data_IF_362952132183
#
_entry.id   IF_362952132183
#
_cell.length_a   1.000
_cell.length_b   1.000
_cell.length_c   1.000
_cell.angle_alpha   90.00
_cell.angle_beta   90.00
_cell.angle_gamma   90.00
#
_symmetry.space_group_name_H-M   'P 1'
#
loop_
_entity.id
_entity.type
_entity.pdbx_description
1 polymer ?
#
# COMPACT_ATOMS: atom_id res chain seq x y z
N UNK A 1 10.81 -4.79 13.52
CA UNK A 1 10.67 -3.05 13.57
C UNK A 1 11.47 -2.54 14.67
N UNK A 2 12.86 -3.48 14.51
CA UNK A 2 14.30 -3.06 15.40
C UNK A 2 14.38 -0.98 15.86
N UNK A 3 14.02 -0.03 14.28
CA UNK A 3 14.56 0.60 14.01
C UNK A 3 13.52 1.66 14.91
N UNK A 4 12.03 1.23 14.83
CA UNK A 4 10.99 1.82 15.37
C UNK A 4 11.28 1.88 16.69
N UNK A 5 11.51 0.40 17.50
CA UNK A 5 11.16 0.41 18.51
C UNK A 5 12.95 0.70 19.50
N UNK A 6 13.68 1.05 18.68
CA UNK A 6 15.09 1.86 19.16
C UNK A 6 15.10 2.86 20.05
N UNK A 7 13.78 3.69 19.10
CA UNK A 7 13.42 5.35 19.21
C UNK A 7 13.13 5.34 20.53
N UNK A 8 12.39 4.58 21.50
CA UNK A 8 11.37 4.19 22.77
C UNK A 8 10.32 5.34 22.59
N UNK A 9 9.83 6.33 21.62
CA UNK A 9 9.01 7.51 21.60
C UNK A 9 7.83 6.64 21.27
N UNK A 10 6.71 7.45 21.24
CA UNK A 10 5.69 6.99 20.81
C UNK A 10 4.47 7.73 19.41
N UNK A 11 5.66 8.86 19.52
CA UNK A 11 5.60 9.66 18.59
C UNK A 11 5.96 8.95 17.07
N UNK A 12 6.85 8.32 16.63
CA UNK A 12 7.55 7.60 15.44
C UNK A 12 6.61 6.40 15.34
N UNK A 13 6.61 6.34 14.23
CA UNK A 13 5.53 5.06 13.71
C UNK A 13 6.48 4.60 12.37
N UNK A 14 5.36 3.78 11.60
CA UNK A 14 5.52 3.47 10.23
C UNK A 14 4.43 4.32 9.15
N UNK A 15 4.86 3.83 7.99
CA UNK A 15 3.77 4.36 6.84
C UNK A 15 3.60 3.72 5.75
N UNK A 16 2.84 2.14 5.89
CA UNK A 16 2.66 0.90 5.01
C UNK A 16 2.43 1.76 3.92
N UNK A 17 3.58 1.51 3.24
CA UNK A 17 2.47 1.71 1.50
C UNK A 17 2.51 0.40 0.80
N UNK A 18 1.63 0.03 -0.13
CA UNK A 18 1.17 -1.18 -0.95
C UNK A 18 2.11 -1.18 -1.87
N UNK A 19 3.42 -0.67 -2.46
CA UNK A 19 3.67 -0.78 -3.45
C UNK A 19 5.08 -0.66 -3.72
N UNK A 20 5.88 -0.16 -2.69
CA UNK A 20 7.55 -0.11 -2.06
C UNK A 20 8.51 -1.05 -1.40
N UNK A 21 8.32 -2.48 -2.28
CA UNK A 21 8.67 -3.52 -1.92
C UNK A 21 10.18 -3.96 -2.56
N UNK A 22 10.15 -3.04 -3.49
CA UNK A 22 11.84 -3.29 -4.51
C UNK A 22 13.10 -3.37 -3.48
N UNK A 23 13.81 -4.21 -3.25
CA UNK A 23 15.10 -4.37 -2.88
C UNK A 23 16.03 -3.66 -3.65
N UNK A 24 16.27 -4.54 -5.17
CA UNK A 24 17.17 -4.59 -6.12
C UNK A 24 17.12 -3.13 -6.90
N UNK A 25 15.73 -2.48 -6.80
CA UNK A 25 15.57 -1.09 -7.75
C UNK A 25 16.31 -0.07 -7.37
N UNK A 26 16.98 0.87 -8.22
CA UNK A 26 17.21 2.29 -7.98
C UNK A 26 15.77 3.25 -7.24
N UNK A 27 16.16 3.96 -6.69
CA UNK A 27 14.97 4.74 -6.05
C UNK A 27 13.65 5.63 -7.30
N UNK A 28 12.62 4.87 -7.05
CA UNK A 28 11.32 5.83 -8.39
C UNK A 28 11.83 3.91 -9.04
N UNK A 29 12.40 3.51 -9.06
CA UNK A 29 12.26 2.05 -9.93
C UNK A 29 10.54 1.53 -9.45
N UNK A 30 10.21 1.36 -11.04
CA UNK A 30 9.14 0.67 -11.38
C UNK A 30 9.08 -1.33 -10.83
N UNK A 31 7.77 -1.26 -10.64
CA UNK A 31 7.67 -2.73 -10.08
C UNK A 31 7.87 -3.74 -11.21
N UNK A 32 7.90 -3.14 -12.45
CA UNK A 32 8.12 -4.47 -13.40
C UNK A 32 10.10 -4.76 -13.76
N UNK A 33 10.55 -3.88 -13.74
CA UNK A 33 12.10 -3.30 -13.55
C UNK A 33 13.09 -3.96 -12.00
N UNK A 34 11.63 -4.15 -10.70
CA UNK A 34 12.15 -5.03 -9.79
C UNK A 34 13.03 -6.25 -9.92
N UNK A 35 13.95 -6.85 -9.84
CA UNK A 35 14.56 -7.98 -10.14
C UNK A 35 14.09 -9.11 -8.23
N UNK A 36 14.39 -8.18 -7.43
CA UNK A 36 14.42 -8.90 -6.33
C UNK A 36 13.16 -7.97 -5.10
N UNK A 37 11.92 -8.57 -4.51
CA UNK A 37 11.33 -8.43 -3.85
C UNK A 37 10.59 -8.78 -2.52
N UNK A 38 10.46 -8.12 -1.66
CA UNK A 38 10.08 -8.26 -0.53
C UNK A 38 8.64 -8.80 -0.79
N UNK A 39 8.14 -9.28 0.10
CA UNK A 39 6.53 -9.52 0.17
C UNK A 39 5.98 -8.43 0.42
N UNK A 40 4.88 -7.87 -0.27
CA UNK A 40 4.49 -7.09 0.12
C UNK A 40 3.21 -6.83 0.95
N UNK A 41 2.67 -8.00 1.20
CA UNK A 41 1.54 -8.40 1.75
C UNK A 41 2.02 -8.73 3.46
N UNK A 42 2.73 -9.71 3.57
CA UNK A 42 4.02 -9.95 4.37
C UNK A 42 4.57 -8.30 4.93
N UNK A 43 5.20 -7.45 4.40
CA UNK A 43 5.32 -6.53 4.61
C UNK A 43 4.86 -5.57 5.81
N UNK A 44 3.71 -5.23 4.85
CA UNK A 44 2.67 -4.44 5.14
C UNK A 44 2.01 -5.02 6.75
N UNK A 45 2.07 -6.37 6.68
CA UNK A 45 1.70 -6.96 8.11
C UNK A 45 2.71 -6.60 8.63
N UNK A 46 4.15 -6.89 8.85
CA UNK A 46 5.12 -6.60 10.09
C UNK A 46 5.38 -5.62 10.46
N UNK A 47 4.80 -3.74 9.73
CA UNK A 47 4.59 -2.55 9.98
C UNK A 47 3.59 -2.30 10.62
N UNK A 48 2.56 -2.68 10.27
CA UNK A 48 0.93 -2.42 10.76
C UNK A 48 1.28 -1.91 12.60
N UNK A 49 1.83 -2.39 13.26
CA UNK A 49 1.48 -2.65 14.48
C UNK A 49 1.99 -1.24 14.93
N UNK A 50 2.72 -0.39 13.90
CA UNK A 50 3.44 0.44 14.13
C UNK A 50 3.10 1.39 13.51
N UNK A 51 1.85 1.11 12.77
CA UNK A 51 1.83 2.45 12.02
C UNK A 51 1.02 3.73 12.28
N UNK A 52 1.34 4.80 11.99
CA UNK A 52 0.76 6.11 12.34
C UNK A 52 -0.01 6.65 11.03
N UNK A 53 -0.01 5.81 9.70
CA UNK A 53 -0.69 5.97 8.66
C UNK A 53 -0.31 4.77 7.58
N UNK A 54 -1.55 4.61 7.00
CA UNK A 54 -1.33 3.84 5.23
C UNK A 54 -1.26 4.45 3.87
N UNK A 55 -0.74 4.29 3.36
CA UNK A 55 -0.34 4.67 1.77
C UNK A 55 -1.16 3.56 0.88
N UNK A 56 -2.39 3.81 0.55
CA UNK A 56 -3.01 2.58 -0.89
C UNK A 56 -2.12 3.08 -1.80
N UNK A 57 -1.13 2.48 -2.25
CA UNK A 57 -0.33 2.69 -3.49
C UNK A 57 -1.24 1.84 -4.73
N UNK A 58 -1.32 2.04 -5.90
CA UNK A 58 -2.23 1.93 -6.97
C UNK A 58 -1.02 1.82 -8.24
N UNK A 59 -0.93 1.19 -9.21
CA UNK A 59 -0.50 1.40 -10.87
C UNK A 59 -1.75 1.49 -11.68
N UNK A 60 -2.10 0.37 -12.43
CA UNK A 60 -2.81 0.24 -13.65
C UNK A 60 -4.02 -0.56 -13.10
N UNK A 61 -5.38 -0.67 -13.58
CA UNK A 61 -6.53 -1.23 -13.32
C UNK A 61 -6.85 -2.56 -14.41
N UNK A 62 -7.44 -3.22 -13.80
CA UNK A 62 -8.23 -4.37 -15.14
C UNK A 62 -9.49 -3.78 -15.90
N UNK A 63 -10.16 -4.42 -16.49
CA UNK A 63 -12.12 -4.03 -16.64
C UNK A 63 -12.41 -3.91 -15.80
N UNK A 64 -12.20 -4.92 -14.60
CA UNK A 64 -13.12 -4.77 -13.40
C UNK A 64 -12.94 -3.46 -12.49
N UNK A 65 -12.15 -2.76 -12.59
CA UNK A 65 -11.57 -1.74 -11.74
C UNK A 65 -10.67 -2.21 -10.56
N UNK A 66 -10.33 -3.42 -10.77
CA UNK A 66 -9.46 -3.88 -9.71
C UNK A 66 -7.68 -3.69 -9.96
N UNK A 67 -6.69 -3.30 -8.96
CA UNK A 67 -5.09 -3.41 -9.23
C UNK A 67 -4.60 -3.92 -9.69
N UNK A 68 -4.02 -3.81 -10.75
CA UNK A 68 -3.16 -5.30 -11.28
C UNK A 68 -2.05 -5.67 -10.59
N UNK A 69 -1.55 -5.05 -10.44
CA UNK A 69 -0.13 -5.23 -9.46
C UNK A 69 -0.29 -5.24 -8.12
N UNK A 70 -1.52 -4.83 -6.82
CA UNK A 70 -1.90 -5.37 -5.42
C UNK A 70 -3.23 -5.86 -5.40
N UNK A 71 -3.55 -7.04 -4.59
CA UNK A 71 -4.22 -7.87 -4.50
C UNK A 71 -5.04 -6.65 -3.28
N UNK A 72 -5.94 -5.74 -3.86
CA UNK A 72 -6.77 -5.03 -2.43
C UNK A 72 -7.53 -5.59 -1.56
N UNK A 73 -7.78 -6.12 -1.74
CA UNK A 73 -8.77 -7.49 -0.90
C UNK A 73 -7.92 -7.86 0.28
N UNK A 74 -6.72 -8.35 -0.65
CA UNK A 74 -6.11 -9.25 0.87
C UNK A 74 -5.24 -7.98 1.38
N UNK A 75 -5.20 -7.30 0.87
CA UNK A 75 -4.00 -5.62 1.20
C UNK A 75 -4.82 -5.38 2.76
N UNK A 76 -5.98 -4.80 2.32
CA UNK A 76 -7.05 -4.19 3.33
C UNK A 76 -7.49 -5.11 4.13
N UNK A 77 -7.66 -6.56 4.26
CA UNK A 77 -8.13 -7.62 5.29
C UNK A 77 -6.38 -7.62 6.58
N UNK A 78 -5.42 -7.24 5.62
CA UNK A 78 -4.37 -7.33 6.57
C UNK A 78 -3.99 -5.91 7.34
N UNK A 79 -4.72 -4.48 6.93
CA UNK A 79 -4.59 -3.45 7.81
C UNK A 79 -5.42 -3.37 8.42
N UNK A 80 -7.07 -4.10 7.99
CA UNK A 80 -8.07 -3.97 9.09
C UNK A 80 -7.80 -5.25 10.25
N UNK A 81 -7.47 -6.23 9.87
CA UNK A 81 -6.63 -7.18 10.98
C UNK A 81 -6.01 -6.41 12.29
N UNK A 82 -5.09 -5.38 11.84
CA UNK A 82 -4.04 -5.18 12.44
C UNK A 82 -5.04 -3.99 13.42
N UNK A 83 -6.40 -3.76 13.66
CA UNK A 83 -7.08 -3.06 14.04
C UNK A 83 -6.47 -1.84 13.99
N UNK A 84 -5.76 -1.54 12.75
CA UNK A 84 -6.05 0.14 11.79
C UNK A 84 -7.38 0.21 11.89
N UNK A 85 -7.44 1.74 12.21
CA UNK A 85 -9.21 2.50 11.88
C UNK A 85 -8.97 3.76 11.61
N UNK A 86 -7.63 4.53 10.87
CA UNK A 86 -7.26 5.42 10.80
C UNK A 86 -7.34 5.85 9.24
N UNK A 87 -7.19 6.98 8.79
CA UNK A 87 -7.18 7.49 7.43
C UNK A 87 -6.17 6.86 6.41
N UNK A 88 -6.35 6.23 5.65
CA UNK A 88 -5.39 5.92 4.02
C UNK A 88 -5.67 6.81 2.89
N UNK A 89 -4.26 6.97 2.88
CA UNK A 89 -3.95 7.58 1.72
C UNK A 89 -4.04 7.22 0.62
N UNK A 90 -4.01 7.76 -0.57
CA UNK A 90 -3.99 7.23 -2.45
C UNK A 90 -3.02 7.91 -2.50
N UNK A 91 -2.02 7.14 -3.15
CA UNK A 91 -0.82 7.15 -4.25
C UNK A 91 -0.94 6.42 -5.52
N UNK A 92 -1.37 7.10 -6.70
CA UNK A 92 -1.43 6.78 -8.05
C UNK A 92 -0.19 6.82 -8.58
N UNK A 93 0.78 5.70 -9.45
CA UNK A 93 1.86 5.88 -10.00
C UNK A 93 1.86 5.05 -11.56
N UNK A 94 0.58 4.85 -11.78
CA UNK A 94 0.15 4.16 -12.76
C UNK A 94 0.39 5.19 -14.26
N UNK A 95 0.34 4.80 -15.16
CA UNK A 95 0.79 4.98 -16.52
C UNK A 95 -0.39 5.24 -17.69
N UNK A 96 -1.25 4.24 -17.74
CA UNK A 96 -2.23 4.36 -18.30
C UNK A 96 -3.37 5.34 -18.37
N UNK A 97 -3.68 6.35 -17.01
CA UNK A 97 -4.56 6.70 -16.69
C UNK A 97 -4.01 8.06 -16.28
N UNK A 98 -4.62 9.00 -16.12
CA UNK A 98 -4.61 10.34 -15.60
C UNK A 98 -4.22 10.49 -14.39
N UNK A 99 -3.42 11.24 -13.62
CA UNK A 99 -3.47 11.16 -12.40
C UNK A 99 -4.68 11.71 -11.85
N UNK A 100 -5.51 12.31 -11.95
CA UNK A 100 -6.86 12.68 -11.78
C UNK A 100 -7.84 11.19 -11.39
N UNK A 101 -7.93 10.83 -12.71
CA UNK A 101 -8.34 9.17 -13.19
C UNK A 101 -8.22 8.45 -12.47
N UNK A 102 -6.69 8.23 -12.15
CA UNK A 102 -6.19 6.95 -11.55
C UNK A 102 -6.69 6.98 -9.41
N UNK A 103 -6.53 8.43 -9.42
CA UNK A 103 -6.41 8.82 -7.81
C UNK A 103 -8.18 8.48 -7.96
N UNK A 104 -9.16 8.95 -8.48
CA UNK A 104 -10.54 8.20 -8.36
C UNK A 104 -10.87 6.61 -8.25
N UNK A 105 -10.34 6.08 -9.31
CA UNK A 105 -10.05 4.49 -9.39
C UNK A 105 -9.95 3.84 -8.59
N UNK A 106 -8.47 4.47 -7.94
CA UNK A 106 -7.99 4.70 -5.95
C UNK A 106 -9.08 4.02 -5.45
N UNK A 107 -9.54 5.37 -5.15
CA UNK A 107 -11.06 5.57 -4.32
C UNK A 107 -12.10 4.90 -4.28
N UNK A 108 -12.62 4.62 -5.60
CA UNK A 108 -13.54 3.67 -6.04
C UNK A 108 -13.35 2.22 -5.54
N UNK A 109 -12.13 1.82 -5.77
CA UNK A 109 -11.80 0.37 -5.40
C UNK A 109 -11.52 0.21 -3.75
N UNK A 110 -10.75 1.19 -3.11
CA UNK A 110 -11.05 1.06 -1.44
C UNK A 110 -12.47 1.26 -1.13
N UNK A 111 -12.93 1.86 -1.94
CA UNK A 111 -14.88 2.19 -1.30
C UNK A 111 -15.38 0.54 -1.17
N UNK A 112 -15.11 0.07 -2.43
CA UNK A 112 -15.36 -1.03 -2.82
C UNK A 112 -15.29 -2.48 -2.04
N UNK A 113 -14.02 -2.36 -1.62
CA UNK A 113 -13.59 -3.77 -0.90
C UNK A 113 -13.70 -3.21 0.40
N UNK A 114 -14.01 -2.02 1.16
CA UNK A 114 -14.13 -1.87 2.42
C UNK A 114 -15.86 -2.14 3.10
N UNK A 115 -16.49 -1.82 1.87
CA UNK A 115 -17.60 -2.42 2.31
C UNK A 115 -17.94 -3.61 2.09
N UNK A 116 -16.87 -4.96 1.73
CA UNK A 116 -16.98 -6.55 1.45
C UNK A 116 -16.27 -6.62 2.77
N UNK A 117 -16.14 -6.50 3.40
CA UNK A 117 -14.87 -6.80 4.59
C UNK A 117 -14.62 -6.41 5.92
#
# INVERSE_FOLDING_TARGET
MNVIQSTSRSNVGTLPDFGNFCISGSWGSTQEECSNKYDKYLGVKEMMPYAKSVSAKSYDFDDKGNCMETDFYKMLEIVKNSGYNKYISIEYEGTRLSEREGIRKTKELLEKVGKSI
#
